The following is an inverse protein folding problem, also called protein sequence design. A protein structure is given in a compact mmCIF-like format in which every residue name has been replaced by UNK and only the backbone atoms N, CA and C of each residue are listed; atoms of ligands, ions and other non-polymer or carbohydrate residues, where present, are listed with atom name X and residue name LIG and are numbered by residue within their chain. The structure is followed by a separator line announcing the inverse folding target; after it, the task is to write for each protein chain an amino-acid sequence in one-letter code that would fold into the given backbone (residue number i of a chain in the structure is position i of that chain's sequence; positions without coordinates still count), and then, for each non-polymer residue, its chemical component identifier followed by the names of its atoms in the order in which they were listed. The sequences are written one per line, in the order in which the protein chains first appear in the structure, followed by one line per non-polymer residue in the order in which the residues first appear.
data_IF_748063058729
#
_entry.id   IF_748063058729
#
_cell.length_a   1.000
_cell.length_b   1.000
_cell.length_c   1.000
_cell.angle_alpha   90.00
_cell.angle_beta   90.00
_cell.angle_gamma   90.00
#
_symmetry.space_group_name_H-M   'P 1'
#
loop_
_entity.id
_entity.type
_entity.pdbx_description
1 polymer ?
#
# COMPACT_ATOMS: atom_id res chain seq x y z
N UNK A 1 -5.62 18.49 2.57
CA UNK A 1 -4.51 19.31 1.44
C UNK A 1 -4.44 17.85 1.18
N UNK A 2 -3.75 17.65 -0.34
CA UNK A 2 -2.82 17.11 -1.16
C UNK A 2 -1.45 17.46 -1.78
N UNK A 3 -0.90 16.87 -1.54
CA UNK A 3 0.94 17.20 -2.01
C UNK A 3 1.20 15.73 -2.77
N UNK A 4 1.70 16.06 -3.94
CA UNK A 4 2.59 15.08 -4.56
C UNK A 4 3.70 15.58 -4.68
N UNK A 5 4.66 14.31 -3.94
CA UNK A 5 6.32 14.23 -3.84
C UNK A 5 7.31 13.90 -5.31
N UNK A 6 8.06 14.30 -5.87
CA UNK A 6 8.72 14.02 -6.43
C UNK A 6 10.26 13.42 -5.87
N UNK A 7 10.10 11.90 -5.05
CA UNK A 7 11.94 12.08 -4.32
C UNK A 7 12.60 12.10 -5.39
N UNK A 8 12.59 11.81 -6.66
CA UNK A 8 14.15 11.92 -7.06
C UNK A 8 14.66 13.72 -7.27
N UNK A 9 13.89 14.33 -7.74
CA UNK A 9 13.99 15.98 -7.24
C UNK A 9 14.59 16.57 -6.16
N UNK A 10 13.52 16.09 -5.30
CA UNK A 10 12.59 16.47 -3.77
C UNK A 10 12.27 17.82 -4.17
N UNK A 11 11.23 17.98 -5.01
CA UNK A 11 10.32 18.45 -5.16
C UNK A 11 8.99 18.23 -4.78
N UNK A 12 8.21 18.95 -4.41
CA UNK A 12 6.74 19.03 -4.02
C UNK A 12 5.74 19.87 -4.92
N UNK A 13 4.49 19.28 -5.17
CA UNK A 13 3.37 20.26 -5.57
C UNK A 13 2.85 19.68 -4.85
N UNK A 14 1.68 20.84 -4.37
CA UNK A 14 0.61 21.11 -3.52
C UNK A 14 -0.81 20.56 -4.84
N UNK A 15 -1.67 20.21 -4.65
CA UNK A 15 -2.83 20.18 -5.35
C UNK A 15 -3.84 21.03 -5.02
N UNK A 16 -4.80 21.13 -6.23
CA UNK A 16 -5.90 22.22 -5.85
C UNK A 16 -7.08 21.19 -4.77
N UNK A 17 -8.12 21.73 -3.59
CA UNK A 17 -8.66 21.27 -3.21
C UNK A 17 -9.72 20.35 -4.52
N UNK A 18 -10.68 19.05 -4.28
CA UNK A 18 -11.20 18.53 -5.04
C UNK A 18 -12.68 19.47 -4.34
N UNK A 19 -13.02 19.66 -6.00
CA UNK A 19 -14.59 20.35 -5.42
C UNK A 19 -15.69 18.98 -4.83
N UNK A 20 -16.30 19.61 -3.60
CA UNK A 20 -17.16 18.87 -2.87
C UNK A 20 -16.52 18.39 -1.46
N UNK A 21 -15.08 18.93 -1.20
CA UNK A 21 -14.54 18.72 -0.09
C UNK A 21 -15.62 19.88 1.09
N UNK A 22 -16.20 20.12 1.20
CA UNK A 22 -17.15 21.45 1.90
C UNK A 22 -17.69 20.20 3.33
N UNK A 23 -17.86 19.13 3.19
CA UNK A 23 -18.70 18.35 4.60
C UNK A 23 -17.62 17.98 5.54
N UNK A 24 -17.53 18.69 6.78
CA UNK A 24 -16.38 18.13 7.42
C UNK A 24 -16.65 16.44 8.27
N UNK A 25 -17.66 16.14 7.76
CA UNK A 25 -17.72 14.87 8.18
C UNK A 25 -17.47 13.50 7.23
N UNK A 26 -16.78 13.73 6.06
CA UNK A 26 -16.07 13.01 5.33
C UNK A 26 -14.80 12.02 5.84
N UNK A 27 -15.13 10.82 6.24
CA UNK A 27 -13.79 9.96 6.91
C UNK A 27 -13.00 9.78 5.27
N UNK A 28 -11.35 9.92 5.31
CA UNK A 28 -10.87 9.81 4.35
C UNK A 28 -10.43 8.35 4.77
N UNK A 29 -10.45 7.22 3.64
CA UNK A 29 -9.88 6.47 3.67
C UNK A 29 -8.56 6.22 2.88
N UNK A 30 -7.87 7.10 1.62
CA UNK A 30 -6.70 6.92 1.39
C UNK A 30 -6.65 7.96 -0.17
N UNK A 31 -5.04 8.14 -0.35
CA UNK A 31 -4.84 8.94 -1.70
C UNK A 31 -3.58 8.01 -2.39
N UNK A 32 -4.00 7.64 -3.32
CA UNK A 32 -3.31 7.16 -4.67
C UNK A 32 -2.75 7.38 -5.79
N UNK A 33 -1.53 7.46 -6.02
CA UNK A 33 -1.06 8.09 -7.20
C UNK A 33 -0.87 6.96 -8.31
N UNK A 34 -1.50 7.37 -9.15
CA UNK A 34 -1.54 6.57 -10.66
C UNK A 34 -0.66 7.31 -11.68
N UNK A 35 0.59 6.82 -11.79
CA UNK A 35 1.67 7.32 -12.51
C UNK A 35 2.43 6.12 -12.93
N UNK A 36 2.40 6.12 -14.37
CA UNK A 36 3.50 5.60 -15.33
C UNK A 36 4.13 6.27 -16.11
N UNK A 37 5.64 6.77 -15.81
CA UNK A 37 5.89 7.68 -16.41
C UNK A 37 6.98 7.26 -17.84
N UNK A 38 6.34 5.51 -18.30
CA UNK A 38 6.84 5.27 -19.57
C UNK A 38 5.46 5.43 -20.29
N UNK A 39 4.30 5.64 -19.44
CA UNK A 39 2.76 5.92 -20.85
C UNK A 39 2.29 7.21 -20.57
N UNK A 40 2.93 8.41 -20.15
CA UNK A 40 3.02 9.52 -19.51
C UNK A 40 3.43 10.46 -19.02
N UNK A 41 4.00 11.74 -19.16
CA UNK A 41 4.58 12.64 -18.09
C UNK A 41 3.42 12.92 -17.03
N UNK A 42 1.86 13.07 -17.07
CA UNK A 42 0.64 12.66 -16.78
C UNK A 42 0.53 11.92 -15.37
N UNK A 43 0.49 12.06 -14.55
CA UNK A 43 0.09 11.95 -13.20
C UNK A 43 -1.26 11.63 -13.24
N UNK A 44 -2.22 11.21 -12.31
CA UNK A 44 -3.49 10.81 -11.79
C UNK A 44 -3.41 10.94 -10.30
N UNK A 45 -3.95 11.29 -9.27
CA UNK A 45 -4.08 11.49 -7.85
C UNK A 45 -5.87 10.63 -7.75
N UNK A 46 -5.64 9.27 -7.17
CA UNK A 46 -6.96 9.25 -6.91
C UNK A 46 -7.09 9.25 -5.29
N UNK A 47 -8.68 9.86 -4.98
CA UNK A 47 -8.47 9.87 -3.17
C UNK A 47 -9.81 8.83 -3.24
N UNK A 48 -10.21 8.29 -2.04
CA UNK A 48 -11.49 7.42 -1.76
C UNK A 48 -11.99 8.17 -0.27
N UNK A 49 -13.22 8.47 -0.17
CA UNK A 49 -13.60 9.05 0.85
C UNK A 49 -15.11 8.49 1.00
N UNK A 50 -15.21 8.44 2.51
CA UNK A 50 -16.94 7.84 2.80
C UNK A 50 -17.43 9.18 3.20
N UNK A 51 -18.92 9.07 3.04
CA UNK A 51 -19.72 10.24 3.30
C UNK A 51 -20.75 9.95 4.42
N UNK A 52 -21.37 10.47 5.12
CA UNK A 52 -22.38 10.30 5.77
C UNK A 52 -23.62 10.43 4.90
N UNK A 53 -24.46 9.80 4.87
CA UNK A 53 -25.55 9.85 3.80
C UNK A 53 -26.23 10.89 4.87
N UNK A 54 -26.81 10.34 5.55
CA UNK A 54 -28.04 11.16 6.80
C UNK A 54 -27.37 10.06 8.05
N UNK A 55 -28.11 10.63 9.23
CA UNK A 55 -27.99 9.98 10.30
C UNK A 55 -29.15 8.84 10.67
N UNK A 56 -29.28 8.36 9.34
CA UNK A 56 -30.15 6.92 9.18
C UNK A 56 -29.72 5.97 8.31
N UNK A 57 -28.92 6.47 7.39
CA UNK A 57 -28.53 6.01 6.23
C UNK A 57 -26.83 5.64 6.21
N UNK A 58 -26.52 4.21 5.83
CA UNK A 58 -24.82 3.97 5.63
C UNK A 58 -24.29 4.49 4.67
N UNK A 59 -23.37 4.62 5.31
CA UNK A 59 -21.83 5.84 4.19
C UNK A 59 -21.90 5.25 3.01
N UNK A 60 -21.73 6.10 2.17
CA UNK A 60 -21.45 5.87 0.59
C UNK A 60 -19.84 6.48 0.53
N UNK A 61 -19.58 5.50 -0.36
CA UNK A 61 -18.55 5.65 -0.86
C UNK A 61 -17.79 6.30 -2.32
N UNK A 62 -16.85 7.94 -2.28
CA UNK A 62 -16.56 8.39 -3.25
C UNK A 62 -15.58 8.62 -3.93
N UNK A 63 -14.77 8.89 -4.94
CA UNK A 63 -13.68 8.69 -5.46
C UNK A 63 -13.61 9.71 -6.24
N UNK A 64 -12.70 10.84 -5.49
CA UNK A 64 -12.17 12.08 -6.09
C UNK A 64 -10.85 11.99 -7.30
N UNK A 65 -10.76 11.97 -8.30
CA UNK A 65 -9.98 11.75 -9.50
C UNK A 65 -8.89 12.74 -10.14
N UNK A 66 -8.05 13.77 -9.72
CA UNK A 66 -7.19 14.65 -10.08
C UNK A 66 -6.45 13.92 -11.05
N UNK A 67 -6.21 15.27 -12.35
CA UNK A 67 -6.06 14.79 -13.77
C UNK A 67 -4.74 16.15 -13.17
N UNK A 68 -3.51 15.37 -13.51
CA UNK A 68 -2.34 16.69 -13.66
C UNK A 68 -2.44 17.40 -14.88
N UNK A 69 -3.02 16.42 -16.04
CA UNK A 69 -2.61 17.64 -17.65
C UNK A 69 -3.96 18.69 -17.54
N UNK A 70 -5.03 17.73 -16.80
CA UNK A 70 -6.03 19.30 -16.51
C UNK A 70 -5.89 20.24 -15.65
N UNK A 71 -5.32 19.57 -14.65
CA UNK A 71 -5.43 20.53 -13.43
C UNK A 71 -6.42 20.22 -12.73
N UNK A 72 -7.50 19.38 -13.19
CA UNK A 72 -8.96 19.94 -12.53
C UNK A 72 -9.10 17.94 -12.11
N UNK A 73 -10.04 18.22 -10.71
CA UNK A 73 -10.28 17.36 -10.07
C UNK A 73 -12.17 16.77 -10.58
N UNK A 74 -12.32 15.67 -10.89
CA UNK A 74 -13.42 14.84 -11.14
C UNK A 74 -14.07 13.68 -10.11
N UNK A 75 -15.25 13.86 -9.43
CA UNK A 75 -15.60 13.22 -8.45
C UNK A 75 -16.94 12.22 -9.14
N UNK A 76 -16.34 10.99 -8.43
CA UNK A 76 -17.59 9.42 -8.88
C UNK A 76 -17.86 8.91 -7.75
N UNK A 77 -19.01 8.44 -7.65
CA UNK A 77 -19.87 7.21 -7.21
C UNK A 77 -20.02 5.89 -7.22
N UNK A 78 -18.97 5.74 -6.89
CA UNK A 78 -19.23 4.20 -7.48
C UNK A 78 -20.45 3.36 -6.58
N UNK A 79 -21.11 2.14 -7.09
CA UNK A 79 -21.60 1.38 -6.56
C UNK A 79 -21.60 0.31 -5.21
N UNK A 80 -20.08 0.12 -5.60
CA UNK A 80 -19.57 -0.50 -4.60
C UNK A 80 -18.61 0.11 -3.33
N UNK A 81 -18.73 0.08 -2.16
CA UNK A 81 -17.62 0.52 -1.25
C UNK A 81 -16.14 -0.47 -1.45
N UNK A 82 -15.38 0.99 -1.38
CA UNK A 82 -13.72 0.18 -1.34
C UNK A 82 -13.90 0.70 0.05
N UNK A 83 -12.63 -0.02 0.66
CA UNK A 83 -12.13 -0.24 2.29
C UNK A 83 -11.05 -0.48 2.34
N UNK A 84 -9.88 0.21 3.24
CA UNK A 84 -8.16 -0.53 2.90
C UNK A 84 -7.33 0.14 2.19
N UNK A 85 -6.23 -0.44 2.63
CA UNK A 85 -4.68 0.16 1.84
C UNK A 85 -4.69 -0.19 0.12
N UNK A 86 -5.07 0.72 -0.92
CA UNK A 86 -5.51 0.66 -2.40
C UNK A 86 -4.26 0.65 -2.67
N UNK A 87 -3.59 -0.12 -3.98
CA UNK A 87 -2.51 -0.96 -5.08
C UNK A 87 -2.49 0.30 -6.15
N UNK A 88 -1.30 1.17 -6.98
CA UNK A 88 -1.73 1.04 -8.55
C UNK A 88 -1.30 -0.01 -8.82
N UNK A 89 -1.22 -0.59 -10.10
CA UNK A 89 -0.82 -1.39 -10.42
C UNK A 89 -1.31 -1.71 -11.74
N UNK A 90 -0.56 -1.65 -13.09
CA UNK A 90 -1.33 -1.84 -13.81
C UNK A 90 -2.17 -0.69 -14.59
N UNK A 91 -1.89 -0.01 -14.22
CA UNK A 91 -3.41 0.92 -15.11
C UNK A 91 -4.52 1.28 -13.84
N UNK A 92 -4.33 0.69 -12.87
CA UNK A 92 -5.59 0.40 -12.26
C UNK A 92 -5.32 0.08 -10.32
N UNK A 93 -6.22 1.04 -10.06
CA UNK A 93 -5.77 0.36 -8.15
C UNK A 93 -6.63 -0.54 -7.76
N UNK A 94 -5.96 -1.18 -7.03
CA UNK A 94 -6.39 -2.64 -6.30
C UNK A 94 -6.63 -2.47 -4.83
N UNK A 95 -8.12 -2.54 -4.12
CA UNK A 95 -8.19 -3.10 -2.74
C UNK A 95 -8.69 -4.50 -2.37
N UNK A 96 -8.10 -4.69 -1.43
CA UNK A 96 -8.67 -6.02 -0.84
C UNK A 96 -9.42 -5.80 0.19
N UNK A 97 -10.52 -6.52 -0.46
CA UNK A 97 -12.11 -6.03 0.96
C UNK A 97 -12.08 -7.45 1.37
N UNK A 98 -11.56 -8.01 2.60
CA UNK A 98 -11.33 -9.20 3.05
C UNK A 98 -12.47 -9.42 3.58
N UNK A 99 -13.58 -8.54 4.34
CA UNK A 99 -14.52 -9.28 4.47
C UNK A 99 -15.78 -9.77 3.47
N UNK A 100 -15.44 -9.35 2.28
CA UNK A 100 -16.51 -9.67 1.07
C UNK A 100 -15.37 -10.71 0.01
N UNK A 101 -14.08 -10.91 0.62
CA UNK A 101 -13.42 -11.82 -0.26
C UNK A 101 -13.11 -11.43 -1.41
N UNK A 102 -13.47 -10.20 -2.03
CA UNK A 102 -12.85 -9.92 -3.02
C UNK A 102 -11.99 -8.50 -3.29
N UNK A 103 -11.51 -8.58 -4.47
CA UNK A 103 -10.32 -7.41 -5.18
C UNK A 103 -11.22 -6.92 -5.59
N UNK A 104 -11.59 -5.07 -5.11
CA UNK A 104 -12.03 -4.46 -5.85
C UNK A 104 -10.79 -3.55 -6.61
N UNK A 105 -11.11 -3.61 -8.54
CA UNK A 105 -10.34 -3.11 -9.11
C UNK A 105 -11.10 -1.80 -10.04
N UNK A 106 -10.12 -0.84 -9.78
CA UNK A 106 -10.51 0.71 -10.28
C UNK A 106 -9.71 0.66 -11.21
N UNK A 107 -10.35 0.74 -12.56
CA UNK A 107 -9.14 1.26 -13.85
C UNK A 107 -9.18 2.83 -13.93
N UNK A 108 -8.11 3.10 -13.84
CA UNK A 108 -7.82 4.77 -13.57
C UNK A 108 -8.71 5.29 -14.40
N UNK A 109 -8.70 4.72 -15.90
CA UNK A 109 -8.37 6.06 -17.09
C UNK A 109 -10.07 5.61 -17.72
N UNK A 110 -10.35 4.37 -18.00
CA UNK A 110 -12.04 3.67 -18.02
C UNK A 110 -12.81 3.92 -17.39
N UNK A 111 -12.47 4.41 -15.64
CA UNK A 111 -13.47 4.84 -14.41
C UNK A 111 -13.82 3.64 -14.36
N UNK A 112 -13.81 2.67 -14.48
CA UNK A 112 -14.27 1.71 -14.18
C UNK A 112 -14.14 0.53 -13.07
N UNK A 113 -15.33 0.26 -12.06
CA UNK A 113 -14.96 0.07 -10.61
C UNK A 113 -15.21 -2.25 -10.95
N UNK A 114 -14.46 -2.62 -10.78
CA UNK A 114 -14.86 -4.45 -10.52
C UNK A 114 -14.20 -4.74 -9.59
N UNK A 115 -15.51 -5.54 -8.61
CA UNK A 115 -15.18 -6.80 -8.27
C UNK A 115 -14.57 -7.89 -8.41
N UNK A 116 -13.39 -8.58 -8.40
CA UNK A 116 -13.05 -9.58 -8.65
C UNK A 116 -13.29 -10.44 -7.72
N UNK A 117 -13.98 -12.04 -7.80
CA UNK A 117 -14.14 -12.59 -6.53
C UNK A 117 -12.67 -13.36 -6.44
N UNK A 118 -11.78 -13.85 -5.04
CA UNK A 118 -10.98 -14.49 -4.80
C UNK A 118 -11.22 -15.74 -4.63
N UNK A 119 -10.74 -16.82 -5.29
CA UNK A 119 -10.75 -18.36 -4.97
C UNK A 119 -10.54 -18.56 -3.83
N UNK A 120 -9.63 -17.96 -3.54
CA UNK A 120 -8.79 -18.56 -1.81
C UNK A 120 -9.11 -17.72 -0.72
N UNK A 121 -9.86 -17.53 0.17
CA UNK A 121 -9.68 -16.56 1.23
C UNK A 121 -8.59 -16.21 1.63
N UNK A 122 -8.74 -14.55 1.49
CA UNK A 122 -7.33 -13.67 1.83
C UNK A 122 -7.16 -14.37 3.43
N UNK A 123 -6.62 -14.48 4.49
CA UNK A 123 -6.30 -14.29 5.43
C UNK A 123 -7.01 -13.35 6.11
N UNK A 124 -7.04 -13.30 7.49
CA UNK A 124 -7.53 -11.94 8.03
C UNK A 124 -7.25 -10.71 7.66
N UNK A 125 -7.59 -9.22 7.94
CA UNK A 125 -7.03 -8.48 7.86
C UNK A 125 -5.91 -8.18 8.86
N UNK A 126 -5.99 -8.63 10.29
CA UNK A 126 -5.12 -8.68 11.27
C UNK A 126 -3.64 -9.45 10.90
N UNK A 127 -3.61 -10.35 10.31
CA UNK A 127 -2.50 -11.21 9.61
C UNK A 127 -1.67 -10.52 8.62
N UNK A 128 -2.37 -9.08 7.74
CA UNK A 128 -1.79 -8.96 6.39
C UNK A 128 -0.55 -7.94 7.50
N UNK A 129 0.53 -8.18 7.04
CA UNK A 129 1.78 -7.35 7.19
C UNK A 129 2.27 -6.23 5.85
N UNK A 130 2.03 -6.37 4.36
CA UNK A 130 2.16 -5.96 3.51
C UNK A 130 1.09 -6.19 2.55
N UNK A 131 0.59 -5.18 1.76
CA UNK A 131 -0.13 -5.68 0.41
C UNK A 131 0.45 -4.23 -0.19
N UNK A 132 1.02 -4.59 -1.42
CA UNK A 132 1.52 -4.15 -2.59
C UNK A 132 1.89 -4.57 -3.99
N UNK A 133 2.74 -3.42 -4.90
CA UNK A 133 2.76 -4.20 -6.24
C UNK A 133 4.35 -4.15 -5.84
N UNK A 134 4.64 -5.27 -7.40
CA UNK A 134 6.65 -5.27 -7.25
C UNK A 134 6.45 -5.99 -9.25
N UNK A 135 7.33 -5.63 -9.61
CA UNK A 135 7.12 -6.02 -10.98
C UNK A 135 6.27 -6.37 -11.66
N UNK A 136 5.65 -7.71 -11.94
CA UNK A 136 4.59 -7.81 -12.64
C UNK A 136 3.28 -8.41 -11.67
N UNK A 137 3.48 -8.27 -10.58
CA UNK A 137 2.20 -8.41 -10.21
C UNK A 137 1.75 -7.47 -8.60
N UNK A 138 0.75 -8.17 -7.93
CA UNK A 138 0.35 -7.72 -6.64
C UNK A 138 1.27 -8.48 -5.30
N UNK A 139 1.73 -8.33 -4.69
CA UNK A 139 2.16 -8.83 -3.19
C UNK A 139 1.39 -8.96 -2.13
N UNK A 140 1.00 -9.84 -1.88
CA UNK A 140 0.63 -9.67 -0.05
C UNK A 140 1.73 -10.38 0.80
N UNK A 141 2.05 -9.80 1.89
CA UNK A 141 2.70 -10.70 2.98
C UNK A 141 1.88 -10.58 4.29
N UNK A 142 1.83 -11.85 5.04
CA UNK A 142 1.28 -12.55 5.94
C UNK A 142 2.18 -13.20 7.18
N UNK A 143 1.55 -13.02 8.00
CA UNK A 143 1.84 -13.73 8.94
C UNK A 143 0.83 -14.95 9.48
N UNK A 144 1.40 -16.34 9.45
CA UNK A 144 1.03 -17.23 9.55
C UNK A 144 0.99 -18.34 11.01
N UNK A 145 2.36 -17.02 11.47
CA UNK A 145 2.88 -17.72 13.30
C UNK A 145 3.41 -16.75 13.95
N UNK A 146 3.55 -16.85 14.73
CA UNK A 146 4.42 -15.99 15.84
C UNK A 146 6.04 -16.19 15.46
N UNK A 147 6.14 -16.97 13.76
CA UNK A 147 7.62 -17.07 13.66
C UNK A 147 7.35 -17.65 12.33
N UNK A 148 6.46 -17.20 11.51
CA UNK A 148 6.16 -17.55 9.99
C UNK A 148 5.79 -16.51 9.72
N UNK A 149 6.46 -15.94 8.52
CA UNK A 149 5.81 -15.08 7.16
C UNK A 149 5.81 -15.69 5.77
N UNK A 150 4.26 -15.28 4.72
CA UNK A 150 4.24 -15.80 4.03
C UNK A 150 3.95 -15.17 3.22
N UNK A 151 5.05 -15.02 1.92
CA UNK A 151 4.84 -14.09 0.52
C UNK A 151 4.06 -14.71 -0.34
N UNK A 152 2.84 -14.28 -1.02
CA UNK A 152 1.95 -14.70 -1.96
C UNK A 152 1.84 -13.35 -2.72
N UNK A 153 1.85 -13.58 -4.32
CA UNK A 153 1.49 -13.53 -5.62
C UNK A 153 0.86 -13.20 -6.16
N UNK A 154 -0.63 -12.02 -6.40
CA UNK A 154 -1.31 -12.15 -7.39
C UNK A 154 -1.75 -12.96 -8.92
N UNK A 155 -2.61 -13.82 -9.05
CA UNK A 155 -2.85 -14.25 -10.26
C UNK A 155 -4.38 -13.70 -10.54
N UNK A 156 -4.14 -13.04 -12.09
CA UNK A 156 -6.21 -12.76 -12.35
C UNK A 156 -5.66 -13.53 -13.94
N UNK A 157 -6.98 -14.69 -14.01
CA UNK A 157 -7.68 -15.31 -15.14
C UNK A 157 -8.88 -14.58 -15.27
N UNK A 158 -8.98 -13.75 -16.33
CA UNK A 158 -10.41 -13.84 -16.92
C UNK A 158 -11.24 -12.89 -15.90
N UNK A 159 -11.62 -13.70 -15.04
CA UNK A 159 -12.87 -13.60 -14.46
C UNK A 159 -13.08 -13.66 -12.75
N UNK A 160 -11.51 -14.78 -12.77
CA UNK A 160 -11.43 -14.80 -11.11
C UNK A 160 -9.90 -14.97 -10.82
N UNK A 161 -9.52 -14.61 -9.59
CA UNK A 161 -8.08 -14.33 -9.06
C UNK A 161 -7.96 -14.88 -7.72
N UNK A 162 -6.31 -15.49 -7.88
CA UNK A 162 -5.99 -16.13 -6.59
C UNK A 162 -4.76 -16.02 -5.90
N UNK A 163 -4.38 -15.78 -5.03
CA UNK A 163 -2.90 -15.71 -4.07
C UNK A 163 -2.35 -17.42 -4.32
N UNK A 164 -0.71 -17.05 -4.92
CA UNK A 164 -0.50 -17.94 -5.09
C UNK A 164 0.60 -17.90 -3.81
N UNK A 165 1.12 -18.57 -2.90
CA UNK A 165 2.34 -18.68 -1.62
C UNK A 165 3.76 -18.84 -2.77
N UNK A 166 4.84 -17.79 -2.69
CA UNK A 166 5.90 -18.00 -3.09
C UNK A 166 6.99 -18.43 -2.35
N UNK A 167 7.13 -17.86 -1.01
CA UNK A 167 7.66 -17.99 0.12
C UNK A 167 7.38 -17.95 1.42
N UNK A 168 8.38 -18.71 2.08
CA UNK A 168 7.31 -19.15 3.16
C UNK A 168 9.12 -18.82 4.48
N UNK A 169 9.32 -17.97 5.06
CA UNK A 169 10.24 -17.47 5.91
C UNK A 169 10.07 -17.78 7.27
N UNK A 170 11.09 -18.03 7.81
CA UNK A 170 11.18 -18.28 9.33
C UNK A 170 11.87 -16.82 9.80
N UNK A 171 11.09 -16.40 10.86
CA UNK A 171 11.31 -15.04 11.59
C UNK A 171 12.31 -15.32 12.54
N UNK A 172 12.63 -16.51 12.93
CA UNK A 172 13.41 -17.00 14.11
C UNK A 172 14.88 -16.16 13.25
N UNK A 173 15.55 -16.40 12.49
CA UNK A 173 16.78 -15.46 11.42
C UNK A 173 16.95 -14.65 11.87
N UNK A 174 15.41 -13.48 11.61
CA UNK A 174 16.08 -12.42 12.30
C UNK A 174 15.99 -11.63 13.50
N UNK A 175 14.51 -12.54 14.55
CA UNK A 175 14.73 -12.53 16.11
C UNK A 175 16.27 -13.38 16.32
N UNK A 176 17.24 -13.80 16.00
CA UNK A 176 18.14 -14.07 15.91
C UNK A 176 19.32 -12.87 16.10
N UNK A 177 19.59 -12.25 14.52
CA UNK A 177 20.40 -11.43 14.54
C UNK A 177 19.74 -9.67 15.40
N UNK A 178 18.53 -9.57 15.86
CA UNK A 178 18.16 -8.31 16.16
C UNK A 178 17.51 -8.85 17.89
N UNK A 179 17.84 -9.13 19.03
CA UNK A 179 16.68 -10.36 20.00
C UNK A 179 15.84 -9.13 20.08
N UNK A 180 15.88 -7.58 20.07
CA UNK A 180 15.05 -6.55 21.07
C UNK A 180 13.81 -6.87 20.01
N UNK A 181 13.71 -7.05 18.90
CA UNK A 181 12.09 -7.57 17.89
C UNK A 181 11.70 -8.78 18.78
N UNK A 182 10.80 -8.62 19.98
CA UNK A 182 10.01 -9.58 20.74
C UNK A 182 8.85 -9.36 20.19
N UNK A 183 8.75 -10.50 19.31
CA UNK A 183 7.34 -10.47 18.42
C UNK A 183 7.04 -10.03 17.39
N UNK A 184 6.02 -10.49 16.59
CA UNK A 184 6.18 -10.35 14.97
C UNK A 184 5.27 -9.24 14.90
N UNK A 185 5.52 -8.47 16.39
CA UNK A 185 4.42 -6.60 15.60
C UNK A 185 5.33 -5.80 15.39
N UNK A 186 6.85 -6.16 16.44
CA UNK A 186 7.62 -4.88 16.23
C UNK A 186 8.56 -4.39 14.71
N UNK A 187 7.92 -5.01 13.89
CA UNK A 187 8.64 -4.90 12.12
C UNK A 187 7.18 -4.12 11.64
N UNK A 188 7.39 -3.58 10.67
CA UNK A 188 7.05 -3.30 9.21
C UNK A 188 7.86 -3.47 8.01
N UNK A 189 7.22 -4.28 7.34
CA UNK A 189 7.49 -4.31 5.53
C UNK A 189 6.95 -3.25 5.26
N UNK A 190 8.40 -2.45 4.40
CA UNK A 190 8.53 -1.16 4.05
C UNK A 190 7.89 -1.35 2.41
N UNK A 191 8.43 -2.02 1.29
CA UNK A 191 8.39 -2.47 0.19
C UNK A 191 8.98 -4.01 0.08
N UNK A 192 8.85 -4.90 -1.28
CA UNK A 192 9.37 -5.65 -1.41
C UNK A 192 10.25 -5.51 -2.95
N UNK A 193 11.42 -5.48 -2.90
CA UNK A 193 12.60 -5.33 -4.21
C UNK A 193 12.48 -6.87 -5.19
N UNK A 194 12.94 -7.13 -6.24
CA UNK A 194 13.23 -8.16 -6.32
C UNK A 194 14.69 -7.66 -7.55
N UNK A 195 15.54 -8.82 -6.63
CA UNK A 195 16.87 -8.66 -7.85
C UNK A 195 16.87 -8.93 -8.84
N UNK A 196 17.91 -9.07 -9.56
CA UNK A 196 18.28 -9.34 -10.71
C UNK A 196 17.76 -10.75 -11.70
N UNK A 197 17.71 -11.78 -10.63
CA UNK A 197 17.49 -12.96 -10.65
C UNK A 197 16.39 -13.04 -10.58
N UNK A 198 14.89 -14.20 -11.73
CA UNK A 198 13.74 -14.03 -11.49
C UNK A 198 13.13 -14.08 -10.18
N UNK A 199 13.73 -15.30 -9.84
CA UNK A 199 13.33 -15.22 -8.30
C UNK A 199 13.79 -14.67 -6.95
N UNK A 200 14.74 -13.61 -7.20
CA UNK A 200 15.48 -13.33 -6.34
C UNK A 200 14.76 -12.00 -5.36
N UNK A 201 14.00 -12.52 -4.63
CA UNK A 201 12.91 -11.01 -4.14
C UNK A 201 13.26 -11.09 -2.48
N UNK A 202 13.85 -9.50 -2.35
CA UNK A 202 14.18 -8.99 -0.76
C UNK A 202 12.99 -7.96 -0.02
N UNK A 203 13.07 -8.31 1.26
CA UNK A 203 11.69 -7.32 2.08
C UNK A 203 12.51 -6.24 2.60
N UNK A 204 11.98 -4.47 2.63
CA UNK A 204 12.47 -4.31 3.19
C UNK A 204 12.12 -3.97 4.64
N UNK A 205 12.36 -3.91 5.58
CA UNK A 205 12.07 -4.15 6.92
C UNK A 205 12.00 -2.86 7.73
N UNK A 206 11.70 -2.15 8.48
CA UNK A 206 11.76 -1.45 9.56
C UNK A 206 11.51 -2.15 10.29
N UNK A 207 12.67 -2.08 11.65
CA UNK A 207 12.83 -2.60 13.09
C UNK A 207 13.09 -1.80 13.53
N UNK A 208 12.93 -1.63 15.16
CA UNK A 208 13.51 -0.75 15.95
C UNK A 208 14.87 -0.40 15.66
N UNK A 209 14.89 1.00 15.33
CA UNK A 209 16.20 1.50 14.90
C UNK A 209 17.28 1.05 14.03
N UNK A 210 16.47 0.49 13.23
CA UNK A 210 16.91 0.19 11.67
C UNK A 210 16.34 -0.37 10.33
N UNK A 211 16.67 -0.46 9.55
CA UNK A 211 15.92 -0.15 7.88
C UNK A 211 17.01 -1.45 7.68
N UNK A 212 16.17 -2.76 7.78
CA UNK A 212 17.28 -3.70 6.82
C UNK A 212 16.64 -4.62 5.87
N UNK A 213 17.67 -5.27 5.15
CA UNK A 213 16.46 -6.44 3.87
C UNK A 213 17.24 -7.54 3.85
N UNK A 214 16.15 -8.10 3.87
CA UNK A 214 16.18 -9.41 4.21
C UNK A 214 16.05 -10.20 2.90
N UNK A 215 17.36 -11.12 2.34
CA UNK A 215 16.90 -11.86 1.06
C UNK A 215 16.26 -12.83 1.02
N UNK A 216 14.78 -13.62 0.51
CA UNK A 216 14.19 -14.74 0.68
C UNK A 216 14.66 -15.72 0.15
N UNK A 217 15.68 -15.93 -0.82
CA UNK A 217 16.10 -17.17 -1.57
C UNK A 217 17.19 -17.96 -0.80
N UNK A 218 18.04 -16.79 -0.42
CA UNK A 218 19.32 -16.61 0.50
C UNK A 218 19.23 -17.19 2.11
N UNK A 219 18.14 -16.43 2.72
CA UNK A 219 17.44 -16.42 4.50
C UNK A 219 19.14 -15.70 4.59
N UNK A 220 19.26 -13.83 3.93
CA UNK A 220 20.54 -13.45 4.72
C UNK A 220 19.52 -12.16 4.71
N UNK A 221 20.58 -11.39 5.41
CA UNK A 221 20.33 -10.26 6.36
C UNK A 221 21.48 -8.98 6.03
N UNK A 222 21.11 -8.07 5.73
CA UNK A 222 22.02 -7.04 5.38
C UNK A 222 21.54 -5.75 6.02
N UNK A 223 22.08 -4.80 6.72
CA UNK A 223 21.91 -3.44 7.26
C UNK A 223 21.69 -2.33 5.93
N UNK A 224 20.40 -2.17 6.13
CA UNK A 224 20.73 -1.11 4.73
C UNK A 224 20.49 0.22 5.04
N UNK A 225 19.93 1.14 6.43
CA UNK A 225 20.11 1.74 7.25
C UNK A 225 19.62 1.93 8.82
N UNK A 226 20.88 2.76 9.16
CA UNK A 226 20.42 2.72 10.66
C UNK A 226 19.58 4.04 11.16
N UNK A 227 18.31 4.35 11.67
CA UNK A 227 17.88 5.04 11.98
C UNK A 227 18.23 5.38 13.37
N UNK A 228 19.18 6.45 13.45
CA UNK A 228 19.16 7.21 14.46
C UNK A 228 18.45 8.36 14.62
N UNK A 229 17.47 7.83 15.95
CA UNK A 229 16.58 8.38 16.99
C UNK A 229 17.26 9.63 17.24
N UNK A 230 16.69 11.03 16.52
CA UNK A 230 17.28 12.76 16.43
C UNK A 230 17.44 12.57 18.29
N UNK A 231 18.64 12.90 18.17
CA UNK A 231 19.13 13.55 19.49
C UNK A 231 18.11 15.13 19.93
N UNK A 232 17.53 14.60 21.56
CA UNK A 232 17.26 15.83 21.96
C UNK A 232 17.15 17.34 22.15
N UNK A 233 17.06 18.36 20.91
CA UNK A 233 17.77 19.17 20.73
C UNK A 233 17.57 20.08 22.31
N UNK A 234 18.26 20.23 23.02
CA UNK A 234 18.51 20.72 24.20
C UNK A 234 18.96 22.09 23.66
N UNK A 235 17.87 22.81 23.86
CA UNK A 235 18.27 24.60 23.65
C UNK A 235 18.39 24.72 24.73
N UNK A 236 19.88 24.86 24.53
CA UNK A 236 20.28 26.08 25.94
C UNK A 236 20.70 27.43 25.54
N UNK A 237 19.09 27.83 26.24
CA UNK A 237 18.99 29.19 26.26
C UNK A 237 20.30 30.01 27.06
N UNK A 238 21.74 30.21 26.24
CA UNK A 238 22.26 31.11 26.72
C UNK A 238 22.60 32.56 25.47
N UNK A 239 22.34 33.46 26.06
CA UNK A 239 22.22 34.86 25.75
C UNK A 239 21.13 35.69 25.27
#
# INVERSE_FOLDING_TARGET
MYIVCNLTTQKYKVLPKPSGLSSRSAMRRGAYLAFDPLKSPHYKVVVGSHYPRSKREPWYFEIDKYNSESGNWKTMIPPDTCCGCGVFWSGAIYWLVSYKNVLMRFKVDAEEMTALPLRRRSLSKESMKYFGACCDGLIIIQTRSSSTLQLFTLELKSDTCWWILKYCMNLETIGSAFPEIEYVFKFNVLCVVKGEKTEDYALVLAIPGNVITYNMERNTLDVFHDLVLGEQINEGLNG
#
